data_IF_720515291675
#
_entry.id   IF_720515291675
#
_cell.length_a   1.000
_cell.length_b   1.000
_cell.length_c   1.000
_cell.angle_alpha   90.00
_cell.angle_beta   90.00
_cell.angle_gamma   90.00
#
_symmetry.space_group_name_H-M   'P 1'
#
loop_
_entity.id
_entity.type
_entity.pdbx_description
1 polymer ?
#
# COMPACT_ATOMS: atom_id res chain seq x y z
N UNK A 1 -11.61 11.74 -12.56
CA UNK A 1 -11.68 11.98 -10.95
C UNK A 1 -12.18 13.08 -10.27
N UNK A 2 -12.54 12.27 -9.14
CA UNK A 2 -13.33 13.80 -7.97
C UNK A 2 -11.91 14.29 -7.59
N UNK A 3 -11.67 15.97 -8.04
CA UNK A 3 -10.73 16.86 -7.10
C UNK A 3 -11.18 16.80 -5.96
N UNK A 4 -10.09 16.53 -5.19
CA UNK A 4 -10.28 16.43 -3.34
C UNK A 4 -10.53 17.70 -2.91
N UNK A 5 -11.05 18.88 -3.57
CA UNK A 5 -12.11 19.91 -3.18
C UNK A 5 -13.30 19.28 -2.95
N UNK A 6 -13.89 17.94 -3.65
CA UNK A 6 -15.39 17.41 -3.73
C UNK A 6 -15.82 16.96 -2.46
N UNK A 7 -16.41 17.54 -1.56
CA UNK A 7 -17.13 17.18 -0.68
C UNK A 7 -18.16 16.78 -0.87
N UNK A 8 -18.43 15.26 -0.40
CA UNK A 8 -19.84 14.44 -0.99
C UNK A 8 -20.73 15.24 -0.32
N UNK A 9 -21.94 15.19 -1.12
CA UNK A 9 -23.22 15.37 0.02
C UNK A 9 -23.81 14.71 1.00
N UNK A 10 -24.78 14.71 1.85
CA UNK A 10 -25.45 13.42 2.59
C UNK A 10 -25.52 11.92 1.84
N UNK A 11 -26.11 12.08 0.84
CA UNK A 11 -26.30 10.92 0.13
C UNK A 11 -25.32 10.31 -0.42
N UNK A 12 -24.30 10.86 -0.95
CA UNK A 12 -23.10 9.90 -1.18
C UNK A 12 -22.36 9.82 -0.47
N UNK A 13 -22.36 10.71 0.50
CA UNK A 13 -21.56 9.86 2.00
C UNK A 13 -22.72 8.89 2.40
N UNK A 14 -23.56 8.77 2.36
CA UNK A 14 -24.43 7.14 2.58
C UNK A 14 -24.43 5.92 1.91
N UNK A 15 -24.04 6.08 0.64
CA UNK A 15 -23.56 5.55 -0.48
C UNK A 15 -22.11 4.44 0.20
N UNK A 16 -21.29 5.86 0.13
CA UNK A 16 -20.08 5.14 -0.06
C UNK A 16 -19.98 4.39 1.85
N UNK A 17 -20.69 4.67 2.55
CA UNK A 17 -20.92 4.59 4.12
C UNK A 17 -21.32 2.96 3.93
N UNK A 18 -22.27 2.55 2.81
CA UNK A 18 -22.79 1.68 2.47
C UNK A 18 -21.68 0.51 2.56
N UNK A 19 -21.15 1.27 1.31
CA UNK A 19 -19.88 -0.14 0.19
C UNK A 19 -19.21 -0.46 1.22
N UNK A 20 -18.95 0.47 1.99
CA UNK A 20 -17.60 0.09 3.31
C UNK A 20 -18.07 -0.78 4.13
N UNK A 21 -19.06 -0.50 4.13
CA UNK A 21 -20.01 -1.78 5.07
C UNK A 21 -20.22 -2.97 5.12
N UNK A 22 -20.35 -3.14 3.33
CA UNK A 22 -20.38 -4.37 2.29
C UNK A 22 -19.21 -4.95 2.49
N UNK A 23 -18.07 -4.13 1.93
CA UNK A 23 -16.65 -4.98 2.18
C UNK A 23 -16.27 -5.34 3.37
N UNK A 24 -16.22 -4.65 4.39
CA UNK A 24 -16.01 -4.72 5.56
C UNK A 24 -14.58 -5.35 6.11
N UNK A 25 -13.94 -5.33 6.58
CA UNK A 25 -12.34 -5.64 6.89
C UNK A 25 -12.37 -7.05 6.66
N UNK A 26 -11.00 -7.53 6.23
CA UNK A 26 -10.37 -8.31 5.64
C UNK A 26 -10.84 -9.95 6.61
N UNK A 27 -11.51 -10.73 6.78
CA UNK A 27 -11.70 -12.03 7.22
C UNK A 27 -9.85 -12.85 7.67
N UNK A 28 -9.82 -13.16 8.88
CA UNK A 28 -8.43 -14.08 9.21
C UNK A 28 -8.59 -15.23 8.33
N UNK A 29 -7.20 -15.70 8.03
CA UNK A 29 -6.59 -15.70 6.90
C UNK A 29 -6.51 -15.24 5.53
N UNK A 30 -7.21 -14.29 5.46
CA UNK A 30 -6.68 -13.37 4.69
C UNK A 30 -5.43 -13.04 3.87
N UNK A 31 -5.11 -13.39 2.45
CA UNK A 31 -3.56 -12.73 2.32
C UNK A 31 -3.95 -11.14 2.26
N UNK A 32 -2.95 -10.69 2.35
CA UNK A 32 -2.86 -8.99 2.22
C UNK A 32 -0.95 -8.72 1.51
N UNK A 33 -1.59 -7.65 0.67
CA UNK A 33 -0.27 -7.20 0.46
C UNK A 33 0.23 -5.62 0.56
N UNK A 34 1.20 -5.29 0.60
CA UNK A 34 1.85 -3.98 1.39
C UNK A 34 2.98 -3.60 -0.10
N UNK A 35 2.71 -2.22 -0.84
CA UNK A 35 3.72 -2.03 -1.53
C UNK A 35 4.67 -0.83 -0.96
N UNK A 36 6.20 -0.80 -1.52
CA UNK A 36 7.11 -0.08 -0.35
C UNK A 36 7.90 0.43 -1.80
N UNK A 37 8.44 1.56 -1.93
CA UNK A 37 9.39 2.07 -2.24
C UNK A 37 10.29 1.54 -2.24
N UNK A 38 12.01 1.53 -3.59
CA UNK A 38 13.01 1.29 -3.65
C UNK A 38 13.46 1.23 -2.24
N UNK A 39 13.49 3.05 -1.98
CA UNK A 39 14.37 3.26 -0.93
C UNK A 39 13.72 2.75 0.79
N UNK A 40 12.56 1.77 0.10
CA UNK A 40 11.88 1.66 1.58
C UNK A 40 12.51 0.01 2.46
N UNK A 41 12.79 -0.88 1.02
CA UNK A 41 13.45 -2.07 1.12
C UNK A 41 14.60 -2.14 2.03
N UNK A 42 15.63 -1.30 1.72
CA UNK A 42 16.75 -1.61 2.75
C UNK A 42 16.79 -0.88 4.06
N UNK A 43 15.12 -0.54 4.37
CA UNK A 43 14.71 0.48 5.80
C UNK A 43 14.41 -1.51 6.21
N UNK A 44 13.48 -1.90 5.91
CA UNK A 44 12.80 -3.06 6.03
C UNK A 44 13.85 -4.31 6.35
N UNK A 45 14.79 -4.28 5.54
CA UNK A 45 15.98 -4.96 6.00
C UNK A 45 16.91 -5.11 7.06
N UNK A 46 17.06 -3.82 7.24
CA UNK A 46 18.62 -2.99 8.08
C UNK A 46 18.13 -2.49 8.90
N UNK A 47 16.94 -1.75 9.16
CA UNK A 47 16.70 -0.64 10.31
C UNK A 47 15.82 -1.44 11.43
N UNK A 48 16.11 -1.44 12.53
CA UNK A 48 15.56 -1.95 13.68
C UNK A 48 14.29 -0.96 14.31
N UNK A 49 13.90 -0.20 13.39
CA UNK A 49 12.73 0.95 13.81
C UNK A 49 11.16 -0.25 12.53
N UNK A 50 12.09 -0.81 11.69
CA UNK A 50 11.01 -1.18 10.79
C UNK A 50 10.66 -2.79 11.07
N UNK A 51 9.94 -3.15 12.14
CA UNK A 51 9.90 -4.27 13.05
C UNK A 51 8.46 -4.74 12.56
N UNK A 52 7.77 -4.33 10.87
CA UNK A 52 6.49 -4.78 10.81
C UNK A 52 5.58 -3.92 10.06
N UNK A 53 4.49 -4.25 9.41
CA UNK A 53 3.70 -3.71 8.56
C UNK A 53 3.02 -2.31 8.74
N UNK A 54 3.35 -1.35 8.21
CA UNK A 54 2.12 -0.04 8.24
C UNK A 54 2.12 0.57 7.50
N UNK A 55 0.89 1.90 7.54
CA UNK A 55 0.37 2.46 7.03
C UNK A 55 -0.59 1.73 5.83
N UNK A 56 -1.43 2.05 4.26
CA UNK A 56 -2.21 1.53 3.82
C UNK A 56 -1.46 0.14 3.35
N UNK A 57 -2.37 -0.91 3.17
CA UNK A 57 -2.17 -1.91 1.96
C UNK A 57 -3.55 -2.55 1.61
N UNK A 58 -3.79 -3.58 0.66
CA UNK A 58 -4.68 -4.27 0.19
C UNK A 58 -4.61 -5.45 0.52
N UNK A 59 -5.75 -5.87 0.22
CA UNK A 59 -6.05 -7.42 -0.12
C UNK A 59 -5.49 -8.32 -1.31
N UNK A 60 -4.64 -8.91 -1.18
CA UNK A 60 -3.97 -9.15 -2.66
C UNK A 60 -4.55 -9.35 -3.90
N UNK A 61 -5.54 -10.57 -3.96
CA UNK A 61 -6.17 -10.77 -5.04
C UNK A 61 -6.98 -9.07 -5.52
N UNK A 62 -7.40 -8.49 -4.67
CA UNK A 62 -7.72 -6.77 -5.44
C UNK A 62 -6.52 -5.96 -6.34
N UNK A 63 -5.54 -6.22 -6.18
CA UNK A 63 -4.07 -5.89 -6.21
C UNK A 63 -3.41 -6.91 -7.48
N UNK A 64 -4.20 -7.79 -7.40
CA UNK A 64 -3.17 -9.08 -8.13
C UNK A 64 -2.82 -8.74 -9.58
N UNK A 65 -3.46 -7.91 -10.08
CA UNK A 65 -3.60 -7.27 -11.60
C UNK A 65 -2.49 -5.77 -11.97
N UNK A 66 -2.45 -5.79 -10.95
CA UNK A 66 -1.26 -4.64 -10.34
C UNK A 66 0.44 -4.87 -10.76
N UNK A 67 0.99 -5.48 -11.52
CA UNK A 67 2.29 -5.76 -11.98
C UNK A 67 3.46 -4.74 -11.77
N UNK A 68 3.47 -3.94 -12.71
CA UNK A 68 4.58 -2.82 -12.64
C UNK A 68 4.88 -1.88 -11.34
N UNK A 69 5.72 -1.20 -11.14
CA UNK A 69 5.68 -0.06 -10.38
C UNK A 69 4.23 1.25 -10.92
N UNK A 70 4.73 1.37 -12.39
CA UNK A 70 3.74 2.03 -12.68
C UNK A 70 2.09 1.91 -12.44
N UNK A 71 1.72 0.51 -12.64
CA UNK A 71 0.35 0.23 -12.42
C UNK A 71 0.15 0.48 -10.78
N UNK A 72 1.03 0.25 -9.93
CA UNK A 72 0.89 0.23 -8.33
C UNK A 72 0.76 1.45 -7.84
N UNK A 73 1.50 2.48 -8.42
CA UNK A 73 1.41 4.01 -8.18
C UNK A 73 0.20 4.27 -8.82
N UNK A 74 -0.01 3.82 -10.17
CA UNK A 74 -1.26 5.02 -10.76
C UNK A 74 -2.67 4.26 -10.12
N UNK A 75 -3.10 2.88 -9.42
CA UNK A 75 -3.90 1.91 -9.32
C UNK A 75 -4.51 2.38 -7.72
N UNK A 76 -3.31 2.13 -7.10
CA UNK A 76 -3.38 2.67 -5.17
C UNK A 76 -3.16 4.08 -5.70
N UNK A 77 -2.73 4.98 -5.99
CA UNK A 77 -2.36 5.93 -5.78
C UNK A 77 -0.94 6.87 -5.14
N UNK A 78 -0.26 6.08 -5.10
CA UNK A 78 1.01 6.48 -4.53
C UNK A 78 1.56 7.82 -4.74
N UNK A 79 1.14 8.88 -5.71
CA UNK A 79 1.26 9.99 -5.84
C UNK A 79 0.90 10.89 -4.89
N UNK A 80 0.90 10.71 -3.69
CA UNK A 80 0.92 11.47 -2.74
C UNK A 80 1.92 12.26 -2.47
N UNK A 81 2.11 13.71 -1.40
CA UNK A 81 2.98 14.35 -1.99
C UNK A 81 4.28 13.92 -0.63
N UNK A 82 5.28 13.72 -0.79
CA UNK A 82 6.17 13.40 -0.06
C UNK A 82 6.54 11.97 -0.60
N UNK A 83 5.96 11.54 -1.91
CA UNK A 83 6.32 9.89 -1.82
C UNK A 83 7.50 9.95 -2.33
N UNK A 84 7.84 8.91 -1.49
CA UNK A 84 9.30 7.82 -2.36
C UNK A 84 9.44 7.22 -3.13
N UNK A 85 8.43 7.03 -4.00
CA UNK A 85 7.99 5.91 -5.18
C UNK A 85 8.75 7.00 -6.18
N UNK A 86 9.18 6.52 -7.40
CA UNK A 86 10.32 7.25 -8.22
C UNK A 86 9.74 5.92 -10.12
N UNK A 87 8.64 6.40 -10.48
CA UNK A 87 7.95 6.06 -11.70
C UNK A 87 8.52 6.42 -12.44
N UNK A 88 9.45 7.99 -12.70
CA UNK A 88 10.02 8.58 -14.01
C UNK A 88 11.19 9.38 -13.34
N UNK A 89 11.59 10.44 -13.78
CA UNK A 89 13.02 10.81 -13.89
C UNK A 89 12.20 12.32 -12.91
N UNK A 90 10.94 12.46 -12.22
CA UNK A 90 10.36 14.09 -11.84
C UNK A 90 9.87 14.68 -13.13
N UNK A 91 8.28 15.24 -12.58
CA UNK A 91 7.76 16.27 -13.63
C UNK A 91 6.74 16.78 -13.34
N UNK A 92 6.04 16.18 -12.33
CA UNK A 92 4.32 15.78 -12.04
C UNK A 92 3.59 16.83 -10.68
N UNK A 93 4.33 17.74 -11.05
CA UNK A 93 3.52 18.66 -9.46
C UNK A 93 3.41 18.75 -8.37
N UNK A 94 3.69 17.67 -7.81
CA UNK A 94 2.77 17.35 -6.46
C UNK A 94 4.09 15.97 -5.87
N UNK A 95 4.50 15.46 -6.29
CA UNK A 95 5.33 14.44 -6.23
C UNK A 95 7.12 14.90 -6.03
N UNK A 96 8.17 15.19 -5.44
CA UNK A 96 9.35 16.02 -5.99
C UNK A 96 9.99 14.73 -5.81
N UNK A 97 10.29 13.45 -6.37
CA UNK A 97 11.57 12.80 -5.93
C UNK A 97 12.06 12.89 -7.23
N UNK A 98 13.17 13.45 -7.03
CA UNK A 98 14.54 14.03 -7.28
C UNK A 98 15.35 12.44 -7.63
N UNK A 99 15.89 12.05 -8.56
CA UNK A 99 17.00 10.47 -9.27
C UNK A 99 16.33 9.99 -10.50
N UNK A 100 17.29 8.86 -10.58
CA UNK A 100 16.64 8.44 -11.42
C UNK A 100 15.36 7.20 -11.08
N UNK A 101 14.52 6.81 -12.14
CA UNK A 101 13.34 5.70 -11.50
C UNK A 101 13.58 4.64 -11.07
N UNK A 102 13.03 4.47 -9.93
CA UNK A 102 12.83 2.81 -9.33
C UNK A 102 12.84 1.85 -10.50
N UNK A 103 14.14 1.01 -10.16
CA UNK A 103 14.35 -0.35 -10.85
C UNK A 103 13.68 -1.32 -10.12
N UNK A 104 13.93 -0.90 -8.77
CA UNK A 104 13.21 -2.26 -8.18
C UNK A 104 12.10 -1.84 -6.75
N UNK A 105 10.99 -2.10 -6.91
CA UNK A 105 10.28 -1.93 -5.97
C UNK A 105 9.67 -3.22 -5.13
N UNK A 106 9.49 -3.23 -3.31
CA UNK A 106 9.14 -4.19 -2.84
C UNK A 106 7.48 -4.27 -2.42
N UNK A 107 7.21 -5.35 -1.77
CA UNK A 107 5.69 -6.06 -1.89
C UNK A 107 6.16 -7.24 -0.74
N UNK A 108 5.58 -6.74 0.66
CA UNK A 108 5.14 -7.32 1.60
C UNK A 108 4.21 -8.05 1.43
N UNK A 109 4.18 -9.50 1.84
CA UNK A 109 2.71 -10.03 1.47
C UNK A 109 2.68 -11.13 2.73
N UNK A 110 1.58 -11.01 3.60
CA UNK A 110 1.35 -11.97 4.44
C UNK A 110 0.05 -11.87 4.62
N UNK A 111 -0.11 -13.17 6.03
CA UNK A 111 -1.69 -13.41 6.22
C UNK A 111 -2.03 -12.38 7.08
N UNK A 112 -3.27 -12.46 7.31
CA UNK A 112 -3.73 -11.36 8.47
C UNK A 112 -4.44 -12.35 9.60
N UNK A 113 -4.14 -12.72 10.90
CA UNK A 113 -4.23 -13.55 11.64
C UNK A 113 -5.27 -12.97 12.79
N UNK A 114 -5.31 -11.80 12.92
CA UNK A 114 -6.02 -10.47 13.97
C UNK A 114 -6.54 -9.01 13.25
N UNK A 115 -7.52 -9.14 12.45
CA UNK A 115 -8.01 -8.07 11.72
C UNK A 115 -8.30 -7.28 12.29
N UNK A 116 -8.46 -7.32 14.18
CA UNK A 116 -9.31 -6.49 15.25
C UNK A 116 -8.75 -5.02 15.04
N UNK A 117 -7.10 -4.55 14.67
CA UNK A 117 -6.52 -3.39 14.39
C UNK A 117 -6.34 -2.84 12.83
N UNK A 118 -6.97 -3.50 12.35
CA UNK A 118 -7.51 -3.42 10.95
C UNK A 118 -8.22 -2.53 10.55
N UNK A 119 -8.95 -1.71 9.54
CA UNK A 119 -9.86 -0.64 9.42
C UNK A 119 -9.76 -0.22 7.93
N UNK A 120 -10.77 0.20 7.62
CA UNK A 120 -11.07 0.96 6.31
C UNK A 120 -11.38 2.34 7.18
N UNK A 121 -10.40 3.17 6.39
CA UNK A 121 -10.31 4.79 6.61
C UNK A 121 -11.70 5.79 6.15
N UNK A 122 -11.90 6.36 7.65
CA UNK A 122 -12.85 6.91 7.23
C UNK A 122 -12.86 8.30 8.01
N UNK A 123 -11.47 9.07 7.64
CA UNK A 123 -11.16 10.23 8.02
C UNK A 123 -11.58 11.37 7.28
N UNK A 124 -11.43 12.51 8.11
CA UNK A 124 -11.71 13.83 7.12
C UNK A 124 -10.74 14.06 5.92
N UNK A 125 -11.08 14.15 4.91
CA UNK A 125 -10.34 14.60 3.62
C UNK A 125 -9.98 15.82 3.53
N UNK A 126 -8.69 15.64 3.76
CA UNK A 126 -7.84 17.18 3.51
C UNK A 126 -7.20 17.00 2.04
N UNK A 127 -7.50 18.21 1.12
CA UNK A 127 -6.96 18.72 0.55
C UNK A 127 -5.76 18.47 0.34
N UNK A 128 -4.76 19.41 1.27
CA UNK A 128 -3.40 18.99 0.74
C UNK A 128 -3.01 17.36 1.50
N UNK A 129 -3.27 16.73 1.26
CA UNK A 129 -3.57 15.18 1.08
C UNK A 129 -3.66 14.93 0.52
N UNK A 130 -3.84 15.08 -1.00
CA UNK A 130 -4.29 14.37 -2.05
C UNK A 130 -3.16 13.87 -2.74
N UNK A 131 -2.92 12.56 -2.89
CA UNK A 131 -4.73 11.86 -3.70
C UNK A 131 -5.65 11.26 -2.37
N UNK A 132 -4.69 10.99 -1.20
CA UNK A 132 -5.39 10.69 0.00
C UNK A 132 -6.91 10.95 0.15
N UNK A 133 -7.63 9.56 -0.19
CA UNK A 133 -9.31 10.30 0.03
C UNK A 133 -9.77 10.61 1.17
N UNK A 134 -9.08 9.93 2.17
CA UNK A 134 -9.57 9.95 3.58
C UNK A 134 -10.85 8.19 3.73
N UNK A 135 -11.07 7.57 2.20
CA UNK A 135 -12.38 7.22 2.39
C UNK A 135 -12.40 5.68 1.93
N UNK A 136 -10.63 5.32 2.31
CA UNK A 136 -10.88 3.71 2.37
C UNK A 136 -10.78 2.71 0.76
N UNK A 137 -10.76 4.15 -0.09
CA UNK A 137 -10.92 3.50 -1.63
C UNK A 137 -9.75 4.51 -2.25
N UNK A 138 -9.00 3.76 -3.03
CA UNK A 138 -8.12 4.07 -3.45
C UNK A 138 -8.47 4.46 -5.70
N UNK A 139 -9.00 5.49 -5.79
CA UNK A 139 -9.54 5.27 -6.94
C UNK A 139 -8.47 6.05 -8.28
N UNK A 140 -8.36 5.12 -9.10
CA UNK A 140 -7.31 5.59 -10.69
C UNK A 140 -8.80 5.94 -11.25
N UNK A 141 -7.79 6.28 -12.62
CA UNK A 141 -9.04 6.84 -13.41
C UNK A 141 -9.63 5.22 -13.83
N UNK A 142 -9.00 4.22 -13.95
CA UNK A 142 -9.42 3.12 -14.16
C UNK A 142 -9.69 1.52 -13.02
N UNK A 143 -9.40 1.84 -12.05
CA UNK A 143 -9.18 0.90 -10.70
C UNK A 143 -9.59 1.96 -9.76
N UNK A 144 -10.63 0.75 -8.64
CA UNK A 144 -10.67 1.03 -7.49
C UNK A 144 -10.12 0.25 -6.38
N UNK A 145 -9.71 0.56 -6.07
CA UNK A 145 -8.96 -0.74 -4.52
C UNK A 145 -8.81 -0.04 -3.21
N UNK A 146 -9.84 -1.23 -2.53
CA UNK A 146 -10.37 -0.79 -1.23
C UNK A 146 -9.12 -1.02 -0.54
N UNK A 147 -8.91 0.02 0.20
CA UNK A 147 -7.47 0.06 1.33
C UNK A 147 -8.03 -0.07 3.03
N UNK A 148 -6.99 -0.53 3.21
CA UNK A 148 -6.86 -1.20 4.64
C UNK A 148 -5.66 -0.06 5.19
N UNK A 149 -5.99 0.04 6.51
CA UNK A 149 -4.80 0.30 7.38
C UNK A 149 -4.83 -0.25 9.15
N UNK A 150 -3.62 -0.44 9.58
CA UNK A 150 -3.96 -0.26 10.78
C UNK A 150 -4.00 1.06 11.56
N UNK A 151 -4.72 0.54 12.82
CA UNK A 151 -4.91 1.76 14.04
C UNK A 151 -3.55 2.55 14.15
N UNK A 152 -3.51 3.68 14.08
CA UNK A 152 -2.60 4.66 13.93
C UNK A 152 -1.35 4.34 15.00
N UNK A 153 -0.28 4.41 14.40
CA UNK A 153 1.10 3.99 15.24
C UNK A 153 1.03 2.70 15.84
N UNK A 154 0.06 1.32 15.29
CA UNK A 154 0.48 -0.07 15.52
C UNK A 154 1.16 -0.25 13.80
N UNK A 155 1.52 -0.98 14.53
CA UNK A 155 2.45 -2.07 12.99
C UNK A 155 2.15 -3.37 13.50
N UNK A 156 1.56 -3.88 12.41
CA UNK A 156 1.76 -5.25 12.55
C UNK A 156 2.84 -6.24 12.58
N UNK A 157 3.48 -6.62 13.70
CA UNK A 157 4.59 -7.36 13.70
C UNK A 157 4.97 -8.31 12.30
N UNK A 158 6.48 -8.47 11.96
CA UNK A 158 6.57 -9.73 10.99
C UNK A 158 6.46 -10.96 11.88
N UNK A 159 5.73 -12.43 11.46
CA UNK A 159 5.35 -12.95 11.64
C UNK A 159 6.39 -13.97 10.91
N UNK A 160 6.58 -15.76 11.14
CA UNK A 160 7.51 -16.36 10.44
C UNK A 160 6.28 -16.70 8.82
N UNK A 161 7.18 -17.09 7.87
CA UNK A 161 6.36 -17.08 6.80
C UNK A 161 6.15 -16.03 5.94
N UNK A 162 6.36 -14.50 6.44
CA UNK A 162 6.07 -13.56 6.01
C UNK A 162 6.77 -13.72 4.69
N UNK A 163 6.17 -12.77 3.78
CA UNK A 163 7.30 -12.86 2.24
C UNK A 163 7.66 -11.31 1.86
N UNK A 164 8.79 -10.92 1.93
CA UNK A 164 9.02 -9.47 0.83
C UNK A 164 9.76 -10.01 -0.52
N UNK A 165 9.17 -9.80 -1.62
CA UNK A 165 9.29 -9.68 -2.64
C UNK A 165 9.84 -8.46 -3.05
N UNK A 166 11.18 -8.57 -3.62
CA UNK A 166 12.00 -7.30 -4.41
C UNK A 166 11.46 -7.58 -6.00
N UNK A 167 10.78 -6.82 -6.62
CA UNK A 167 10.13 -6.84 -7.65
C UNK A 167 10.73 -5.71 -8.79
N UNK A 168 11.22 -6.01 -9.86
CA UNK A 168 11.30 -5.30 -11.56
C UNK A 168 10.40 -4.68 -11.62
N UNK A 169 10.64 -2.89 -11.86
CA UNK A 169 9.74 -1.93 -11.82
C UNK A 169 8.89 -1.98 -12.81
N UNK A 170 9.73 -2.72 -14.49
CA UNK A 170 9.02 -2.00 -15.50
C UNK A 170 7.96 -3.34 -16.08
N UNK A 171 8.74 -4.70 -15.45
CA UNK A 171 8.32 -6.08 -16.29
C UNK A 171 7.26 -6.50 -14.60
N UNK A 172 7.72 -6.32 -13.60
CA UNK A 172 6.74 -6.96 -12.23
C UNK A 172 6.78 -8.18 -12.56
N UNK A 173 8.72 -8.89 -12.61
CA UNK A 173 9.18 -10.10 -12.26
C UNK A 173 9.46 -10.15 -10.81
N UNK A 174 9.14 -11.21 -9.79
CA UNK A 174 9.69 -11.15 -8.54
C UNK A 174 11.58 -11.36 -8.68
N UNK A 175 12.34 -10.52 -9.08
CA UNK A 175 14.01 -10.82 -8.88
C UNK A 175 14.54 -11.13 -7.59
N UNK A 176 14.18 -10.93 -6.49
CA UNK A 176 14.57 -11.77 -5.20
C UNK A 176 13.34 -11.93 -4.20
N UNK A 177 13.14 -12.99 -3.73
CA UNK A 177 12.16 -13.45 -2.37
C UNK A 177 12.77 -13.56 -1.11
N UNK A 178 12.00 -12.95 -0.24
CA UNK A 178 12.59 -12.82 0.97
C UNK A 178 11.75 -13.47 1.95
N UNK A 179 11.82 -14.46 3.15
CA UNK A 179 11.10 -15.11 3.94
C UNK A 179 11.29 -14.73 5.04
N UNK A 180 10.39 -13.98 6.09
CA UNK A 180 10.98 -13.52 7.93
C UNK A 180 10.83 -14.80 8.83
N UNK A 181 11.92 -15.15 8.97
CA UNK A 181 12.31 -16.15 9.90
C UNK A 181 12.25 -15.19 11.34
N UNK A 182 11.49 -15.72 12.25
CA UNK A 182 11.51 -14.98 13.98
C UNK A 182 12.80 -14.83 14.13
N UNK A 183 14.07 -16.34 13.87
CA UNK A 183 15.19 -15.94 14.97
C UNK A 183 16.13 -15.71 13.86
N UNK A 184 16.14 -15.93 12.73
CA UNK A 184 16.87 -15.25 11.82
C UNK A 184 16.70 -14.09 11.16
N UNK A 185 15.77 -13.17 11.55
CA UNK A 185 15.31 -12.43 10.31
C UNK A 185 14.75 -12.51 8.45
N UNK A 186 15.09 -11.70 7.85
CA UNK A 186 14.71 -11.90 6.59
C UNK A 186 15.28 -12.40 5.89
N UNK A 187 15.31 -14.12 5.45
CA UNK A 187 16.16 -14.54 4.75
C UNK A 187 15.92 -14.99 3.23
N UNK A 188 16.91 -15.19 2.67
CA UNK A 188 16.67 -15.00 1.26
C UNK A 188 16.03 -16.26 0.75
N UNK A 189 15.07 -16.78 -0.08
CA UNK A 189 14.23 -18.36 -0.60
C UNK A 189 14.58 -18.41 -1.82
N UNK A 190 14.47 -19.41 -2.49
CA UNK A 190 14.38 -19.75 -4.04
C UNK A 190 13.31 -19.99 -4.70
#
# INVERSE_FOLDING_TARGET
MLHPDRVLNANEKAVVDAIRNEIGVPDVGTKMTKVIPQSDIYKYLYDEKFTGVRGFTAVDEHSANLKTLFENYEGARLDYDGTMFKVDHGGNGISTPIGAPDKFYGAIEYIENDPSKLMIPRWEANADNYPFTARGFTGSKNIVLPEFSYERGYARAFQEGDILNIIDSETGNVATKLEFNEELGWIIVD
#
